data_IF_637198866447
#
_entry.id   IF_637198866447
#
_cell.length_a   1.000
_cell.length_b   1.000
_cell.length_c   1.000
_cell.angle_alpha   90.00
_cell.angle_beta   90.00
_cell.angle_gamma   90.00
#
_symmetry.space_group_name_H-M   'P 1'
#
loop_
_entity.id
_entity.type
_entity.pdbx_description
1 polymer ?
#
# COMPACT_ATOMS: atom_id res chain seq x y z
N UNK A 1 13.40 9.15 -3.97
CA UNK A 1 12.36 9.32 -3.14
C UNK A 1 13.07 9.92 -1.55
N UNK A 2 13.83 9.27 -1.09
CA UNK A 2 14.58 9.19 0.09
C UNK A 2 15.77 10.77 0.27
N UNK A 3 16.35 10.59 -0.89
CA UNK A 3 17.19 12.23 -0.68
C UNK A 3 16.12 13.19 -0.86
N UNK A 4 15.52 12.88 -1.94
CA UNK A 4 14.89 14.22 -2.08
C UNK A 4 13.30 14.62 -1.32
N UNK A 5 13.27 13.91 -0.30
CA UNK A 5 12.36 14.73 0.78
C UNK A 5 13.52 15.03 1.70
N UNK A 6 14.75 14.64 2.27
CA UNK A 6 15.94 15.89 2.85
C UNK A 6 16.04 17.04 1.64
N UNK A 7 16.43 17.00 0.52
CA UNK A 7 16.43 18.12 0.12
C UNK A 7 15.16 19.13 0.23
N UNK A 8 13.63 18.43 0.09
CA UNK A 8 12.83 19.00 0.51
C UNK A 8 12.38 20.03 1.75
N UNK A 9 13.16 18.99 2.61
CA UNK A 9 13.23 19.42 4.09
C UNK A 9 14.58 20.51 3.81
N UNK A 10 15.39 20.64 3.49
CA UNK A 10 16.59 21.54 3.56
C UNK A 10 15.78 22.87 2.70
N UNK A 11 15.08 22.82 1.82
CA UNK A 11 14.64 23.97 0.84
C UNK A 11 13.25 24.01 1.68
N UNK A 12 13.14 24.24 3.10
CA UNK A 12 12.02 24.57 3.79
C UNK A 12 10.59 24.26 3.46
N UNK A 13 10.12 23.52 1.86
CA UNK A 13 8.81 22.75 2.04
C UNK A 13 7.87 22.40 3.30
N UNK A 14 6.48 22.44 2.83
CA UNK A 14 6.39 22.20 3.95
C UNK A 14 5.74 20.62 4.20
N UNK A 15 5.80 20.34 5.36
CA UNK A 15 5.99 18.83 5.74
C UNK A 15 4.93 18.33 5.27
N UNK A 16 3.71 18.79 4.81
CA UNK A 16 2.30 17.79 4.39
C UNK A 16 2.48 17.71 3.16
N UNK A 17 3.43 18.67 2.45
CA UNK A 17 3.52 18.54 1.10
C UNK A 17 4.09 17.07 0.77
N UNK A 18 5.55 17.48 1.62
CA UNK A 18 6.56 15.96 1.61
C UNK A 18 5.73 14.93 2.04
N UNK A 19 5.03 14.65 3.16
CA UNK A 19 4.52 13.65 3.41
C UNK A 19 3.75 12.89 2.56
N UNK A 20 2.73 14.05 1.73
CA UNK A 20 2.04 13.39 0.39
C UNK A 20 2.85 13.10 -0.27
N UNK A 21 3.79 14.09 -1.29
CA UNK A 21 4.58 13.03 -2.22
C UNK A 21 5.21 11.48 -2.25
N UNK A 22 5.43 11.63 -0.77
CA UNK A 22 6.27 10.21 -0.12
C UNK A 22 5.09 8.96 -0.24
N UNK A 23 4.10 9.34 0.47
CA UNK A 23 2.82 8.40 0.00
C UNK A 23 2.60 7.87 -1.53
N UNK A 24 2.37 9.39 -2.23
CA UNK A 24 1.76 9.04 -3.46
C UNK A 24 3.20 8.12 -4.19
N UNK A 25 4.39 8.87 -3.88
CA UNK A 25 5.59 7.62 -4.45
C UNK A 25 5.28 6.59 -4.53
N UNK A 26 4.72 5.73 -3.17
CA UNK A 26 4.87 4.69 -2.42
C UNK A 26 4.08 3.51 -3.38
N UNK A 27 2.52 4.54 -3.40
CA UNK A 27 1.21 4.48 -4.27
C UNK A 27 1.85 3.76 -6.03
N UNK A 28 3.02 4.80 -6.36
CA UNK A 28 2.93 4.58 -8.20
C UNK A 28 4.01 3.09 -8.24
N UNK A 29 5.03 3.27 -6.79
CA UNK A 29 5.49 1.73 -6.88
C UNK A 29 4.91 0.26 -7.06
N UNK A 30 3.82 0.48 -6.13
CA UNK A 30 2.53 -0.59 -5.81
C UNK A 30 2.16 -0.93 -7.40
N UNK A 31 1.53 0.30 -8.15
CA UNK A 31 1.22 0.05 -9.34
C UNK A 31 2.39 -0.35 -10.78
N UNK A 32 3.51 0.15 -10.34
CA UNK A 32 4.87 -0.34 -11.18
C UNK A 32 4.77 -1.70 -11.09
N UNK A 33 5.04 -2.10 -9.69
CA UNK A 33 4.62 -3.42 -9.48
C UNK A 33 3.55 -4.39 -9.96
N UNK A 34 2.62 -4.20 -9.64
CA UNK A 34 1.66 -5.13 -10.22
C UNK A 34 1.24 -5.06 -11.69
N UNK A 35 2.09 -3.72 -12.47
CA UNK A 35 2.04 -4.42 -14.03
C UNK A 35 3.05 -4.96 -14.07
N UNK A 36 4.29 -5.10 -13.84
CA UNK A 36 4.73 -6.16 -13.61
C UNK A 36 4.81 -7.44 -13.74
N UNK A 37 3.98 -7.45 -12.68
CA UNK A 37 3.52 -9.41 -12.37
C UNK A 37 2.68 -10.24 -13.39
N UNK A 38 1.72 -8.86 -13.70
CA UNK A 38 0.20 -9.23 -14.90
C UNK A 38 -0.56 -9.23 -14.07
N UNK A 39 -0.65 -10.04 -12.71
CA UNK A 39 -1.38 -10.64 -11.72
C UNK A 39 -2.92 -9.35 -11.40
N UNK A 40 -4.05 -10.07 -11.79
CA UNK A 40 -5.25 -8.78 -12.36
C UNK A 40 -5.39 -8.95 -10.56
N UNK A 41 -5.58 -10.01 -9.46
CA UNK A 41 -6.03 -9.52 -8.16
C UNK A 41 -4.70 -9.25 -7.39
N UNK A 42 -5.19 -8.05 -6.74
CA UNK A 42 -4.12 -7.48 -5.91
C UNK A 42 -4.60 -7.41 -4.47
N UNK A 43 -4.09 -8.10 -3.58
CA UNK A 43 -4.23 -8.41 -1.56
C UNK A 43 -3.41 -7.26 -1.19
N UNK A 44 -3.78 -6.15 -0.79
CA UNK A 44 -2.95 -5.17 0.33
C UNK A 44 -3.15 -5.76 1.70
N UNK A 45 -2.26 -6.31 2.41
CA UNK A 45 -1.97 -6.52 3.45
C UNK A 45 -0.92 -6.07 4.56
N UNK A 46 -0.59 -6.44 5.98
CA UNK A 46 0.45 -5.58 6.62
C UNK A 46 0.31 -4.55 7.86
N UNK A 47 0.62 -4.21 8.18
CA UNK A 47 0.30 -3.09 8.99
C UNK A 47 0.46 -1.67 8.11
N UNK A 48 0.95 -1.53 7.29
CA UNK A 48 1.41 -0.04 6.31
C UNK A 48 0.36 0.48 6.14
N UNK A 49 -0.40 -0.43 5.61
CA UNK A 49 -2.31 -0.45 4.80
C UNK A 49 -3.29 0.03 6.06
N UNK A 50 -2.75 -0.20 7.32
CA UNK A 50 -3.82 0.87 8.13
C UNK A 50 -3.33 2.38 7.97
N UNK A 51 -2.72 2.98 7.24
CA UNK A 51 -3.31 4.71 7.30
C UNK A 51 -3.60 4.61 5.98
N UNK A 52 -4.77 5.08 6.27
CA UNK A 52 -6.10 5.54 5.85
C UNK A 52 -5.93 5.91 3.95
N UNK A 53 -4.81 7.10 4.21
CA UNK A 53 -4.21 8.09 2.75
C UNK A 53 -3.79 6.47 1.99
N UNK A 54 -2.41 6.11 2.39
CA UNK A 54 -1.95 5.05 1.73
C UNK A 54 -2.97 4.27 0.93
N UNK A 55 -4.10 3.17 1.59
CA UNK A 55 -4.66 2.30 1.30
C UNK A 55 -6.22 2.75 0.62
N UNK A 56 -6.58 4.12 0.40
CA UNK A 56 -7.56 4.63 -0.52
C UNK A 56 -7.52 4.52 -1.13
N UNK A 57 -5.73 5.52 -1.81
CA UNK A 57 -5.31 5.49 -2.70
C UNK A 57 -4.69 5.16 -3.79
N UNK A 58 -4.26 3.43 -3.15
CA UNK A 58 -3.68 2.65 -3.82
C UNK A 58 -4.85 1.59 -4.29
N UNK A 59 -6.16 1.44 -3.51
CA UNK A 59 -7.46 0.66 -3.80
C UNK A 59 -7.77 1.29 -5.18
N UNK A 60 -8.05 3.06 -4.70
CA UNK A 60 -8.29 3.75 -6.22
C UNK A 60 -7.27 3.40 -8.01
N UNK A 61 -6.04 3.75 -7.02
CA UNK A 61 -5.27 3.28 -8.57
C UNK A 61 -5.13 2.05 -9.20
N UNK A 62 -5.39 1.28 -8.21
CA UNK A 62 -5.30 -0.25 -8.50
C UNK A 62 -6.74 -0.24 -9.65
N UNK A 63 -7.94 0.00 -9.43
CA UNK A 63 -9.17 -0.09 -10.18
C UNK A 63 -8.78 0.64 -11.44
N UNK A 64 -8.48 2.06 -11.17
CA UNK A 64 -8.37 2.80 -12.44
C UNK A 64 -7.31 2.26 -13.74
N UNK A 65 -6.34 1.41 -12.96
CA UNK A 65 -5.71 0.74 -13.93
C UNK A 65 -5.90 -0.63 -14.34
N UNK A 66 -7.40 -0.91 -13.99
CA UNK A 66 -7.74 -2.08 -14.53
C UNK A 66 -7.19 -3.27 -13.56
N UNK A 67 -6.99 -3.43 -12.28
CA UNK A 67 -6.89 -4.36 -11.09
C UNK A 67 -8.14 -4.65 -10.25
N UNK A 68 -8.28 -5.91 -9.68
CA UNK A 68 -9.17 -6.00 -9.09
C UNK A 68 -8.75 -6.24 -7.27
N UNK A 69 -8.46 -4.99 -6.75
CA UNK A 69 -7.52 -4.84 -5.28
C UNK A 69 -8.94 -5.65 -4.57
N UNK A 70 -8.27 -6.18 -3.57
CA UNK A 70 -8.82 -6.57 -2.22
C UNK A 70 -7.39 -6.61 -0.70
N UNK A 71 -8.91 -5.95 -0.28
CA UNK A 71 -8.03 -5.24 1.13
C UNK A 71 -8.58 -5.94 2.44
N UNK A 72 -8.21 -5.72 3.80
CA UNK A 72 -8.51 -6.06 5.15
C UNK A 72 -9.99 -5.21 5.63
N UNK A 73 -11.29 -5.97 6.09
CA UNK A 73 -12.54 -5.28 6.39
C UNK A 73 -12.74 -5.90 7.69
N UNK A 74 -12.58 -7.51 7.99
CA UNK A 74 -12.76 -7.71 9.20
C UNK A 74 -11.98 -8.39 10.26
N UNK A 75 -10.99 -8.07 9.64
CA UNK A 75 -9.81 -8.62 10.65
C UNK A 75 -8.23 -7.71 9.84
N UNK A 76 -7.89 -7.23 11.26
CA UNK A 76 -6.81 -5.92 11.10
C UNK A 76 -5.79 -6.64 9.88
N UNK A 77 -4.92 -6.20 9.18
CA UNK A 77 -4.09 -6.01 7.83
C UNK A 77 -2.62 -6.01 8.94
N UNK A 78 -2.61 -6.06 10.54
CA UNK A 78 -1.16 -5.69 11.13
C UNK A 78 -1.33 -7.22 11.62
N UNK A 79 -0.17 -7.33 12.57
CA UNK A 79 0.24 -8.87 12.96
C UNK A 79 -1.24 -9.21 14.37
N UNK A 80 -1.93 -8.23 14.56
CA UNK A 80 -3.12 -8.95 14.97
C UNK A 80 -4.02 -10.04 13.94
N UNK A 81 -4.03 -9.73 13.03
CA UNK A 81 -4.59 -10.67 11.64
C UNK A 81 -4.09 -12.14 11.17
N UNK A 82 -2.47 -11.60 11.44
CA UNK A 82 -1.33 -12.79 11.23
C UNK A 82 -2.13 -14.44 11.36
N UNK A 83 -3.03 -14.47 12.53
CA UNK A 83 -2.82 -16.07 13.11
C UNK A 83 -4.04 -16.90 11.67
N UNK A 84 -5.37 -15.69 11.74
CA UNK A 84 -5.85 -16.43 10.39
C UNK A 84 -5.23 -16.87 9.17
N UNK A 85 -4.68 -15.95 8.93
CA UNK A 85 -3.80 -16.28 7.52
C UNK A 85 -2.72 -17.51 7.70
N UNK A 86 -2.47 -18.12 8.80
CA UNK A 86 -1.37 -18.95 8.94
C UNK A 86 -2.25 -20.20 9.45
N UNK A 87 -3.53 -20.42 10.29
CA UNK A 87 -4.94 -21.46 10.25
C UNK A 87 -4.78 -21.84 8.29
N UNK A 88 -5.65 -20.71 7.70
CA UNK A 88 -5.84 -21.25 6.32
C UNK A 88 -4.67 -21.68 5.60
N UNK A 89 -3.85 -21.08 5.80
CA UNK A 89 -2.54 -21.29 4.96
C UNK A 89 -2.37 -23.04 5.18
N UNK A 90 -2.56 -23.67 6.61
CA UNK A 90 -2.23 -24.99 7.07
C UNK A 90 -3.36 -25.52 6.83
N UNK A 91 -4.60 -25.16 7.19
CA UNK A 91 -5.75 -26.09 6.35
C UNK A 91 -6.11 -26.24 5.01
N UNK A 92 -5.14 -25.90 4.11
CA UNK A 92 -5.24 -25.62 2.61
C UNK A 92 -4.08 -27.14 1.98
N UNK A 93 -3.48 -27.79 2.64
CA UNK A 93 -2.76 -28.60 2.34
C UNK A 93 -3.64 -30.15 2.40
#
# INVERSE_FOLDING_TARGET
MILEIVQNMQRGQSMGLIAAKFHNTLMEIIITVARAVREQKIVLSGGCFQNKYLTERAVGRLREEGFKPYWHQRVPPNDGGIALGQVMAAARV
#
